data_IF_695942186313
#
_entry.id   IF_695942186313
#
_cell.length_a   1.000
_cell.length_b   1.000
_cell.length_c   1.000
_cell.angle_alpha   90.00
_cell.angle_beta   90.00
_cell.angle_gamma   90.00
#
_symmetry.space_group_name_H-M   'P 1'
#
loop_
_entity.id
_entity.type
_entity.pdbx_description
1 polymer ?
#
# COMPACT_ATOMS: atom_id res chain seq x y z
N UNK A 1 -14.56 21.70 15.64
CA UNK A 1 -15.83 22.55 15.18
C UNK A 1 -16.95 22.07 16.38
N UNK A 2 -17.68 23.61 16.73
CA UNK A 2 -18.00 23.74 17.58
C UNK A 2 -19.79 23.23 17.10
N UNK A 3 -20.54 22.74 17.43
CA UNK A 3 -22.13 22.04 16.93
C UNK A 3 -23.30 23.19 17.38
N UNK A 4 -22.83 24.39 16.85
CA UNK A 4 -24.19 25.33 16.78
C UNK A 4 -25.53 25.14 15.79
N UNK A 5 -26.42 25.14 16.15
CA UNK A 5 -27.63 25.19 15.40
C UNK A 5 -28.16 23.87 14.74
N UNK A 6 -29.23 23.20 15.51
CA UNK A 6 -30.13 22.53 15.34
C UNK A 6 -31.09 23.34 14.45
N UNK A 7 -31.02 23.47 13.11
CA UNK A 7 -31.67 24.34 12.29
C UNK A 7 -33.10 23.16 11.57
N UNK A 8 -34.22 23.59 12.16
CA UNK A 8 -35.40 22.58 11.71
C UNK A 8 -35.23 23.48 9.95
N UNK A 9 -35.31 22.44 8.95
CA UNK A 9 -34.89 22.44 8.17
C UNK A 9 -36.51 22.66 7.55
N UNK A 10 -37.52 23.66 7.31
CA UNK A 10 -39.07 23.62 6.46
C UNK A 10 -38.76 23.58 4.93
N UNK A 11 -38.62 23.01 4.06
CA UNK A 11 -38.96 23.54 2.83
C UNK A 11 -40.47 23.61 2.30
N UNK A 12 -40.66 24.88 1.87
CA UNK A 12 -42.36 24.99 1.07
C UNK A 12 -42.74 23.99 -0.16
N UNK A 13 -43.53 22.89 0.64
CA UNK A 13 -44.17 21.80 -0.74
C UNK A 13 -45.40 22.83 -1.06
N UNK A 14 -44.99 23.52 -2.48
CA UNK A 14 -46.23 24.19 -3.42
C UNK A 14 -47.42 23.04 -3.26
N UNK A 15 -49.02 22.99 -1.80
CA UNK A 15 -49.53 21.96 -1.76
C UNK A 15 -50.40 22.01 -3.27
N UNK A 16 -50.84 20.59 -4.07
CA UNK A 16 -51.52 20.37 -5.10
C UNK A 16 -53.02 20.22 -4.48
N UNK A 17 -53.46 21.67 -4.57
CA UNK A 17 -55.35 21.80 -4.36
C UNK A 17 -55.31 22.01 -2.96
N UNK A 18 -55.14 22.65 -2.13
CA UNK A 18 -56.28 22.51 -1.30
C UNK A 18 -56.23 22.94 0.32
N UNK A 19 -56.29 24.42 0.71
CA UNK A 19 -56.61 25.53 1.96
C UNK A 19 -55.61 25.19 3.21
N UNK A 20 -54.96 24.06 3.76
CA UNK A 20 -54.20 24.07 4.87
C UNK A 20 -52.68 23.92 4.67
N UNK A 21 -51.95 24.36 5.30
CA UNK A 21 -50.43 24.38 5.81
C UNK A 21 -49.93 23.17 5.72
N UNK A 22 -49.83 22.39 4.91
CA UNK A 22 -49.49 20.86 5.69
C UNK A 22 -47.69 21.04 5.49
N UNK A 23 -47.14 21.34 6.62
CA UNK A 23 -45.88 21.15 7.01
C UNK A 23 -45.80 20.46 7.41
N UNK A 24 -44.92 19.01 6.77
CA UNK A 24 -44.22 18.10 7.42
C UNK A 24 -42.91 18.58 8.30
N UNK A 25 -42.80 17.93 9.48
CA UNK A 25 -41.55 18.36 10.32
C UNK A 25 -41.05 16.72 9.92
N UNK A 26 -39.64 16.67 9.84
CA UNK A 26 -39.18 15.66 9.90
C UNK A 26 -38.09 15.75 10.92
N UNK A 27 -38.51 14.05 11.77
CA UNK A 27 -37.61 14.74 13.19
C UNK A 27 -36.46 13.73 12.62
N UNK A 28 -35.01 13.85 12.78
CA UNK A 28 -33.90 13.26 12.82
C UNK A 28 -33.53 12.96 10.96
N UNK A 29 -33.28 13.94 10.88
CA UNK A 29 -32.41 13.68 9.67
C UNK A 29 -30.82 13.78 9.91
N UNK A 30 -30.11 12.72 9.12
CA UNK A 30 -28.77 12.61 9.39
C UNK A 30 -27.94 12.82 8.15
N UNK A 31 -27.18 13.73 8.24
CA UNK A 31 -26.10 13.82 7.43
C UNK A 31 -25.32 13.54 7.46
N UNK A 32 -24.49 12.57 6.41
CA UNK A 32 -23.52 11.64 6.36
C UNK A 32 -22.70 12.45 4.97
N UNK A 33 -21.82 13.54 5.53
CA UNK A 33 -21.04 14.06 4.84
C UNK A 33 -19.83 12.91 4.50
N UNK A 34 -19.82 12.30 3.41
CA UNK A 34 -18.36 11.07 3.24
C UNK A 34 -17.32 12.44 3.36
N UNK A 35 -16.67 11.34 4.13
CA UNK A 35 -15.15 12.16 3.86
C UNK A 35 -14.58 11.96 2.28
N UNK A 36 -14.24 13.58 2.28
CA UNK A 36 -13.68 13.83 0.82
C UNK A 36 -12.40 12.31 0.82
N UNK A 37 -12.93 11.87 -0.76
CA UNK A 37 -11.49 10.77 -0.84
C UNK A 37 -10.16 11.41 -0.47
N UNK A 38 -9.61 10.40 0.33
CA UNK A 38 -8.39 10.61 0.61
C UNK A 38 -7.15 10.58 -0.73
N UNK A 39 -7.30 11.56 -1.09
CA UNK A 39 -6.38 12.30 -2.38
C UNK A 39 -5.07 11.93 -2.22
N UNK A 40 -4.58 10.59 -2.34
CA UNK A 40 -3.13 10.09 -2.48
C UNK A 40 -2.66 10.87 -3.60
N UNK A 41 -0.97 11.48 -3.53
CA UNK A 41 -0.59 12.11 -4.97
C UNK A 41 -0.08 11.21 -5.89
N UNK A 42 -0.84 10.86 -6.82
CA UNK A 42 -0.18 9.71 -7.90
C UNK A 42 -1.47 8.79 -8.09
N UNK A 43 -2.74 8.60 -7.49
CA UNK A 43 -4.08 8.04 -7.33
C UNK A 43 -4.99 9.66 -8.66
N UNK A 44 -5.10 8.70 -9.69
CA UNK A 44 -5.29 9.03 -10.60
C UNK A 44 -6.90 9.06 -10.97
N UNK A 45 -7.24 7.90 -10.62
CA UNK A 45 -8.67 6.76 -10.76
C UNK A 45 -9.51 6.73 -9.31
N UNK A 46 -8.73 7.44 -8.13
CA UNK A 46 -9.71 8.00 -7.00
C UNK A 46 -10.19 6.93 -6.24
N UNK A 47 -9.56 5.45 -6.45
CA UNK A 47 -9.62 4.61 -5.76
C UNK A 47 -9.06 4.14 -4.47
N UNK A 48 -8.28 5.02 -4.38
CA UNK A 48 -7.35 5.15 -2.82
C UNK A 48 -5.85 4.32 -3.11
N UNK A 49 -5.75 3.90 -4.01
CA UNK A 49 -4.15 3.22 -4.25
C UNK A 49 -3.33 3.83 -5.43
N UNK A 50 -2.24 3.74 -5.29
CA UNK A 50 -1.24 4.42 -6.26
C UNK A 50 -0.81 2.65 -6.74
N UNK A 51 -1.25 2.48 -8.49
CA UNK A 51 -0.86 1.34 -9.15
C UNK A 51 -1.06 1.33 -10.49
N UNK A 52 -0.74 0.27 -11.53
CA UNK A 52 -0.70 -0.02 -12.58
C UNK A 52 -1.69 1.02 -13.28
N UNK A 53 -3.17 1.37 -12.93
CA UNK A 53 -4.23 1.86 -13.98
C UNK A 53 -3.88 2.96 -13.56
N UNK A 54 -3.08 3.71 -12.59
CA UNK A 54 -2.69 5.61 -12.39
C UNK A 54 -2.02 5.66 -13.56
N UNK A 55 -1.04 4.93 -13.84
CA UNK A 55 0.07 4.83 -14.64
C UNK A 55 -0.46 5.00 -15.71
N UNK A 56 -1.49 3.87 -16.44
CA UNK A 56 -2.17 3.81 -17.55
C UNK A 56 -3.01 5.02 -17.90
N UNK A 57 -3.72 6.04 -16.98
CA UNK A 57 -4.51 7.47 -16.87
C UNK A 57 -3.27 8.44 -17.43
N UNK A 58 -2.28 8.46 -16.63
CA UNK A 58 -1.16 9.70 -16.60
C UNK A 58 -0.79 9.22 -18.06
N UNK A 59 -0.16 8.13 -18.62
CA UNK A 59 0.12 7.78 -19.55
C UNK A 59 -0.63 8.41 -20.83
N UNK A 60 -1.87 7.48 -20.62
CA UNK A 60 -3.16 8.03 -22.09
C UNK A 60 -3.43 9.69 -21.92
N UNK A 61 -2.71 10.36 -20.96
CA UNK A 61 -2.63 11.80 -20.76
C UNK A 61 -1.28 12.28 -20.99
N UNK A 62 -0.13 12.16 -21.23
CA UNK A 62 1.10 12.47 -21.85
C UNK A 62 1.26 13.45 -22.39
N UNK A 63 1.60 14.74 -21.91
CA UNK A 63 1.69 15.81 -22.55
C UNK A 63 0.92 16.56 -22.71
N UNK A 64 -0.81 16.03 -22.57
CA UNK A 64 -1.81 17.07 -22.15
C UNK A 64 -1.83 18.03 -21.51
N UNK A 65 -2.30 19.53 -21.83
CA UNK A 65 -2.64 20.77 -20.83
C UNK A 65 -3.86 20.60 -20.81
N UNK A 66 -4.26 21.23 -19.80
CA UNK A 66 -5.51 21.80 -19.03
C UNK A 66 -6.45 20.33 -18.71
N UNK A 67 -5.95 19.07 -18.56
CA UNK A 67 -6.49 17.94 -17.84
C UNK A 67 -6.00 18.22 -16.20
N UNK A 68 -7.12 17.95 -15.54
CA UNK A 68 -6.84 17.93 -14.08
C UNK A 68 -6.33 17.23 -13.30
N UNK A 69 -6.18 16.88 -11.91
CA UNK A 69 -5.57 15.62 -11.32
C UNK A 69 -6.05 13.92 -11.15
N UNK A 70 -7.12 14.04 -11.97
CA UNK A 70 -7.93 12.60 -12.47
C UNK A 70 -7.68 12.35 -13.88
N UNK A 71 -6.88 13.43 -14.46
CA UNK A 71 -6.03 13.05 -16.13
C UNK A 71 -4.57 13.01 -15.66
N UNK A 72 -3.35 12.95 -14.84
CA UNK A 72 -2.69 12.60 -13.65
C UNK A 72 -1.87 13.88 -13.90
N UNK A 73 -2.49 15.03 -13.89
CA UNK A 73 -1.97 16.66 -13.46
C UNK A 73 -2.13 16.28 -12.04
N UNK A 74 -0.96 15.97 -10.77
CA UNK A 74 -0.62 16.07 -9.66
C UNK A 74 -0.06 17.16 -9.00
N UNK A 75 0.22 17.63 -9.70
CA UNK A 75 1.05 19.10 -9.28
C UNK A 75 0.81 20.39 -9.83
N UNK A 76 -0.65 20.10 -10.64
CA UNK A 76 -1.51 21.60 -10.81
C UNK A 76 -0.97 22.43 -11.89
N UNK A 77 0.26 21.97 -12.40
CA UNK A 77 0.59 23.10 -13.51
C UNK A 77 0.18 23.02 -14.66
N UNK A 78 -1.25 22.22 -14.88
CA UNK A 78 -1.33 22.11 -16.33
C UNK A 78 -1.28 21.57 -17.23
N UNK A 79 -0.45 20.36 -17.14
CA UNK A 79 0.24 19.75 -17.50
C UNK A 79 0.71 18.81 -17.32
N UNK A 80 0.73 17.05 -18.12
CA UNK A 80 1.21 15.74 -17.92
C UNK A 80 2.14 15.48 -18.26
N UNK A 81 3.28 15.59 -17.32
CA UNK A 81 4.95 15.30 -17.72
C UNK A 81 6.16 14.51 -16.27
N UNK A 82 6.53 14.61 -16.95
CA UNK A 82 7.63 13.84 -15.91
C UNK A 82 7.79 13.97 -14.26
N UNK A 83 7.18 15.21 -14.16
CA UNK A 83 7.39 15.71 -12.72
C UNK A 83 5.57 15.15 -12.28
N UNK A 84 4.86 14.87 -12.76
CA UNK A 84 3.92 14.20 -12.37
C UNK A 84 4.07 12.43 -12.10
N UNK A 85 5.14 12.08 -13.31
CA UNK A 85 5.08 10.15 -13.38
C UNK A 85 6.63 11.37 -11.67
N UNK A 86 6.73 11.77 -11.65
CA UNK A 86 8.07 11.14 -10.49
C UNK A 86 6.95 11.24 -8.68
N UNK A 87 5.61 12.04 -9.26
CA UNK A 87 5.09 12.00 -7.96
C UNK A 87 4.33 10.90 -7.55
N UNK A 88 3.58 10.16 -8.82
CA UNK A 88 2.83 9.15 -9.03
C UNK A 88 4.23 7.81 -8.61
N UNK A 89 5.45 7.77 -8.77
CA UNK A 89 6.52 7.00 -8.66
C UNK A 89 6.90 6.96 -7.05
N UNK A 90 7.04 8.17 -6.61
CA UNK A 90 6.94 8.23 -5.07
C UNK A 90 6.02 7.62 -3.85
N UNK A 91 4.93 8.04 -4.74
CA UNK A 91 3.65 7.46 -3.90
C UNK A 91 3.55 5.91 -4.24
N UNK A 92 4.34 5.08 -5.63
CA UNK A 92 3.74 3.97 -5.79
C UNK A 92 3.33 2.36 -4.27
N UNK A 93 2.05 1.91 -4.85
CA UNK A 93 1.70 1.12 -3.36
C UNK A 93 1.46 1.80 -2.18
N UNK A 94 1.24 3.27 -1.79
CA UNK A 94 0.18 3.91 -0.96
C UNK A 94 -0.92 3.45 -1.38
N UNK A 95 -2.27 3.18 0.19
CA UNK A 95 -3.35 3.11 -0.07
C UNK A 95 -3.55 3.92 1.10
N UNK A 96 -4.94 4.46 0.86
CA UNK A 96 -5.65 5.09 1.65
C UNK A 96 -6.14 4.56 2.88
N UNK A 97 -6.05 4.56 4.33
CA UNK A 97 -6.42 4.33 5.11
C UNK A 97 -6.27 2.77 4.95
N UNK A 98 -4.80 2.60 4.46
CA UNK A 98 -4.34 1.20 4.89
C UNK A 98 -3.41 1.49 6.38
N UNK A 99 -3.66 0.73 7.51
CA UNK A 99 -3.01 0.36 8.65
C UNK A 99 -1.52 -0.51 8.06
N UNK A 100 -0.43 0.52 8.00
CA UNK A 100 0.87 -0.22 7.33
C UNK A 100 0.91 -1.31 7.44
N UNK A 101 0.82 -2.09 7.30
CA UNK A 101 1.31 -3.54 7.96
C UNK A 101 2.71 -3.39 6.71
N UNK A 102 3.57 -3.20 7.23
CA UNK A 102 5.30 -3.51 6.96
C UNK A 102 5.17 -5.04 6.46
N UNK A 103 4.53 -5.56 5.99
CA UNK A 103 5.12 -6.98 5.16
C UNK A 103 7.13 -6.83 5.28
N UNK A 104 7.39 -7.75 6.90
CA UNK A 104 8.77 -8.01 6.93
C UNK A 104 9.79 -7.70 5.58
N UNK A 105 10.38 -7.47 5.20
CA UNK A 105 11.18 -7.73 3.85
C UNK A 105 12.07 -9.18 4.88
N UNK A 106 11.86 -10.43 4.17
CA UNK A 106 12.91 -11.20 4.81
C UNK A 106 14.10 -10.64 4.85
N UNK A 107 14.78 -10.29 5.72
CA UNK A 107 16.22 -10.04 6.05
C UNK A 107 17.16 -10.70 5.22
N UNK A 108 18.64 -9.91 4.37
CA UNK A 108 19.06 -10.63 3.60
C UNK A 108 19.64 -11.49 4.02
N UNK A 109 19.42 -11.07 5.73
CA UNK A 109 20.49 -12.22 6.40
C UNK A 109 20.16 -13.94 6.36
N UNK A 110 18.61 -13.81 5.93
CA UNK A 110 18.15 -15.55 6.06
C UNK A 110 19.38 -16.23 4.75
N UNK A 111 19.93 -15.74 3.83
CA UNK A 111 20.76 -16.31 2.76
C UNK A 111 21.94 -17.11 3.65
N UNK A 112 22.32 -15.87 4.18
CA UNK A 112 23.90 -15.85 4.74
C UNK A 112 23.79 -16.96 5.93
N UNK A 113 22.95 -17.02 6.91
CA UNK A 113 22.74 -17.96 7.89
C UNK A 113 22.44 -19.73 7.28
N UNK A 114 21.40 -19.48 6.06
CA UNK A 114 21.22 -20.73 5.56
C UNK A 114 22.58 -21.29 4.83
N UNK A 115 23.22 -20.92 4.25
CA UNK A 115 24.86 -21.12 3.27
C UNK A 115 25.76 -21.70 4.55
N UNK A 116 25.89 -20.68 6.23
CA UNK A 116 26.48 -20.58 7.08
C UNK A 116 26.05 -22.26 7.75
N UNK A 117 24.83 -22.74 8.18
CA UNK A 117 23.95 -23.85 8.19
C UNK A 117 24.79 -25.08 7.12
N UNK A 118 24.64 -24.83 6.11
CA UNK A 118 25.21 -26.14 4.88
C UNK A 118 26.80 -25.90 5.14
N UNK A 119 27.36 -25.04 5.26
CA UNK A 119 29.14 -25.42 5.19
C UNK A 119 29.62 -26.05 6.90
N UNK A 120 29.10 -25.84 7.77
CA UNK A 120 28.70 -26.43 8.98
C UNK A 120 28.65 -28.06 9.19
N UNK A 121 27.29 -28.03 8.42
CA UNK A 121 26.62 -29.75 8.15
C UNK A 121 27.48 -30.43 7.17
N UNK A 122 28.54 -29.85 6.23
CA UNK A 122 29.36 -29.97 5.38
C UNK A 122 30.81 -30.91 6.33
N UNK A 123 31.00 -29.82 7.13
CA UNK A 123 32.46 -29.61 8.08
C UNK A 123 32.24 -31.12 9.11
N UNK A 124 31.08 -31.39 9.33
CA UNK A 124 31.04 -31.76 10.64
C UNK A 124 30.80 -33.54 10.30
N UNK A 125 30.28 -33.43 9.48
CA UNK A 125 29.92 -34.59 8.01
C UNK A 125 31.51 -35.39 7.73
N UNK A 126 32.27 -34.35 7.58
CA UNK A 126 33.74 -34.83 6.97
C UNK A 126 34.58 -34.87 8.45
N UNK A 127 34.34 -34.70 9.48
CA UNK A 127 35.18 -34.54 10.87
C UNK A 127 34.35 -36.53 11.41
N UNK A 128 33.93 -36.73 11.56
CA UNK A 128 32.90 -38.57 11.68
C UNK A 128 33.65 -39.16 10.66
N UNK A 129 34.49 -38.68 9.60
CA UNK A 129 35.09 -40.11 8.90
C UNK A 129 36.16 -40.06 9.15
N UNK A 130 36.94 -39.16 9.42
CA UNK A 130 38.40 -39.49 9.97
C UNK A 130 38.45 -40.03 11.67
N UNK A 131 37.25 -40.47 12.19
CA UNK A 131 37.61 -41.32 13.62
C UNK A 131 37.35 -42.28 13.29
N UNK A 132 37.42 -42.69 12.35
CA UNK A 132 36.81 -44.29 12.32
C UNK A 132 37.47 -44.78 10.67
N UNK A 133 38.49 -45.27 11.02
CA UNK A 133 39.86 -45.24 10.32
C UNK A 133 41.18 -46.47 10.50
N UNK A 134 41.27 -47.54 11.22
CA UNK A 134 41.70 -48.27 11.34
C UNK A 134 42.86 -48.60 12.45
N UNK A 135 42.69 -49.50 13.10
CA UNK A 135 43.67 -49.92 14.10
C UNK A 135 44.81 -50.73 13.62
N UNK A 136 45.46 -50.94 12.75
CA UNK A 136 46.56 -51.69 12.43
C UNK A 136 47.73 -51.02 12.17
N UNK A 137 48.03 -50.58 13.31
CA UNK A 137 49.85 -50.13 13.54
C UNK A 137 50.38 -50.95 15.12
N UNK A 138 50.18 -52.02 15.26
CA UNK A 138 50.89 -52.47 16.67
C UNK A 138 51.72 -53.70 16.20
N UNK A 139 52.99 -53.46 16.62
CA UNK A 139 53.99 -54.37 16.59
C UNK A 139 54.20 -55.14 15.17
N UNK A 140 55.01 -54.22 14.70
CA UNK A 140 56.08 -55.05 13.30
C UNK A 140 57.49 -53.75 14.10
N UNK A 141 57.28 -54.94 15.51
CA UNK A 141 58.68 -54.77 16.30
C UNK A 141 59.67 -56.25 17.30
N UNK A 142 59.64 -57.12 16.05
CA UNK A 142 60.47 -58.23 16.54
C UNK A 142 61.68 -58.08 15.61
N UNK A 143 62.82 -57.43 15.52
CA UNK A 143 64.16 -57.79 15.25
C UNK A 143 65.65 -58.75 16.01
N UNK A 144 65.73 -59.36 15.73
CA UNK A 144 66.95 -59.99 15.92
C UNK A 144 66.98 -61.66 16.47
#
# INVERSE_FOLDING_TARGET
>A
VEFDTFGMFALPINPVGGGEENVHYFDNVAFTIAAPPQMVPGDANGDGAVDSEDVRILAANWQRTGVGWLGGDFNNDRRVDARDASILAANWGRVSGGEESYQAIPEPTALIGMLGVMLALSAATRGLRLRAGNPRGILDRCNG
#
